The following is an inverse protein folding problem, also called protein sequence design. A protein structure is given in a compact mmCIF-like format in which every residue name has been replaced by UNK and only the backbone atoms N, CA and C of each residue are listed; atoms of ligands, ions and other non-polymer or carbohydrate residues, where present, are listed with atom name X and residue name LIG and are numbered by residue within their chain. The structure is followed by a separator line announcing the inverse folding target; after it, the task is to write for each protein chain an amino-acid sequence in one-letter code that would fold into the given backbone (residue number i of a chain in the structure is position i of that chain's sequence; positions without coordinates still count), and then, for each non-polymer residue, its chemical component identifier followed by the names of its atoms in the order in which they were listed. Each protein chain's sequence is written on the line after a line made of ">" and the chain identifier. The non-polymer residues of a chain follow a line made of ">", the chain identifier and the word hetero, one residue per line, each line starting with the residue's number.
data_IF_711316791491
#
_entry.id   IF_711316791491
#
_cell.length_a   1.000
_cell.length_b   1.000
_cell.length_c   1.000
_cell.angle_alpha   90.00
_cell.angle_beta   90.00
_cell.angle_gamma   90.00
#
_symmetry.space_group_name_H-M   'P 1'
#
loop_
_entity.id
_entity.type
_entity.pdbx_description
1 polymer ?
#
# COMPACT_ATOMS: atom_id res chain seq x y z
N UNK A 1 33.17 -51.50 17.17
CA UNK A 1 33.84 -50.33 16.59
C UNK A 1 34.83 -50.30 16.01
N UNK A 2 35.07 -49.32 14.53
CA UNK A 2 34.57 -48.14 14.35
C UNK A 2 33.61 -48.54 13.48
N UNK A 3 32.75 -47.05 13.40
CA UNK A 3 31.52 -46.25 12.56
C UNK A 3 32.17 -45.39 11.55
N UNK A 4 31.22 -45.61 9.76
CA UNK A 4 31.50 -44.56 8.74
C UNK A 4 31.79 -43.53 9.67
N UNK A 5 32.52 -42.64 8.07
CA UNK A 5 32.18 -41.78 7.78
C UNK A 5 32.85 -41.04 6.50
N UNK A 6 31.91 -41.60 5.49
CA UNK A 6 32.29 -40.48 4.02
C UNK A 6 31.92 -39.10 4.51
N UNK A 7 33.68 -38.15 3.99
CA UNK A 7 33.75 -37.27 4.10
C UNK A 7 32.43 -36.79 2.33
N UNK A 8 31.87 -36.07 2.99
CA UNK A 8 30.78 -35.57 1.87
C UNK A 8 32.07 -34.28 1.47
N UNK A 9 32.10 -34.62 0.55
CA UNK A 9 32.53 -33.38 -0.37
C UNK A 9 31.46 -32.59 -0.73
N UNK A 10 31.73 -31.25 0.23
CA UNK A 10 31.13 -30.03 0.11
C UNK A 10 31.27 -28.94 -0.90
N UNK A 11 31.11 -29.53 -2.05
CA UNK A 11 31.09 -28.66 -3.63
C UNK A 11 30.30 -27.23 -3.30
N UNK A 12 31.37 -26.31 -2.92
CA UNK A 12 30.94 -25.28 -3.40
C UNK A 12 30.30 -25.16 -4.66
N UNK A 13 28.97 -24.94 -4.89
CA UNK A 13 28.32 -24.49 -6.23
C UNK A 13 28.82 -23.15 -6.06
N UNK A 14 29.03 -23.06 -6.76
CA UNK A 14 29.74 -21.40 -7.65
C UNK A 14 28.14 -21.16 -8.07
N UNK A 15 27.63 -19.73 -7.69
CA UNK A 15 26.29 -19.18 -7.83
C UNK A 15 26.48 -19.41 -9.92
N UNK A 16 25.45 -19.86 -10.37
CA UNK A 16 25.46 -19.95 -11.91
C UNK A 16 25.58 -18.02 -12.60
N UNK A 17 25.77 -17.68 -13.32
CA UNK A 17 25.58 -16.24 -13.50
C UNK A 17 24.44 -15.78 -13.73
N UNK A 18 23.02 -16.36 -13.84
CA UNK A 18 21.95 -15.86 -13.42
C UNK A 18 21.33 -15.96 -11.91
N UNK A 19 22.04 -16.64 -11.19
CA UNK A 19 21.70 -16.37 -9.80
C UNK A 19 22.87 -15.17 -9.05
N UNK A 20 23.85 -14.62 -9.31
CA UNK A 20 24.77 -13.16 -9.55
C UNK A 20 23.87 -12.54 -9.71
N UNK A 21 23.10 -12.15 -11.05
CA UNK A 21 22.86 -11.28 -11.97
C UNK A 21 21.15 -10.92 -10.83
N UNK A 22 20.87 -12.25 -10.31
CA UNK A 22 19.55 -11.98 -9.41
C UNK A 22 19.41 -11.52 -8.05
N UNK A 23 20.63 -12.15 -7.20
CA UNK A 23 21.04 -11.32 -6.08
C UNK A 23 21.93 -9.83 -6.34
N UNK A 24 22.37 -9.91 -7.25
CA UNK A 24 22.65 -7.75 -7.91
C UNK A 24 21.88 -7.30 -7.94
N UNK A 25 20.16 -7.75 -8.28
CA UNK A 25 19.12 -6.88 -8.63
C UNK A 25 18.80 -6.85 -7.42
N UNK A 26 18.08 -7.57 -6.44
CA UNK A 26 17.92 -7.75 -5.21
C UNK A 26 18.76 -6.27 -4.23
N UNK A 27 19.47 -6.49 -4.67
CA UNK A 27 20.39 -5.61 -3.27
C UNK A 27 20.50 -3.95 -4.16
N UNK A 28 20.20 -3.84 -5.66
CA UNK A 28 20.41 -3.06 -6.17
C UNK A 28 18.85 -2.35 -5.74
N UNK A 29 17.63 -2.94 -5.79
CA UNK A 29 16.16 -2.48 -5.66
C UNK A 29 15.96 -1.96 -4.31
N UNK A 30 16.02 -0.97 -3.53
CA UNK A 30 15.38 -0.94 -2.64
C UNK A 30 14.11 -1.80 -1.68
N UNK A 31 13.35 -2.40 -2.07
CA UNK A 31 12.31 -3.00 -1.62
C UNK A 31 12.92 -4.20 -1.20
N UNK A 32 13.53 -4.74 -1.73
CA UNK A 32 13.96 -6.20 -1.96
C UNK A 32 15.87 -5.99 -0.88
N UNK A 33 16.64 -4.96 -0.82
CA UNK A 33 17.90 -4.63 -0.28
C UNK A 33 17.35 -4.99 1.32
N UNK A 34 17.00 -4.44 2.03
CA UNK A 34 16.36 -5.25 3.35
C UNK A 34 15.31 -6.21 3.53
N UNK A 35 16.20 -7.34 4.33
CA UNK A 35 15.12 -8.52 4.37
C UNK A 35 14.57 -8.62 5.99
N UNK A 36 15.07 -7.66 6.63
CA UNK A 36 14.99 -7.81 8.13
C UNK A 36 13.46 -7.41 8.70
N UNK A 37 12.41 -7.42 8.04
CA UNK A 37 10.58 -7.14 8.25
C UNK A 37 10.23 -8.00 8.73
N UNK A 38 9.65 -7.86 10.52
CA UNK A 38 8.98 -8.44 11.13
C UNK A 38 7.36 -8.50 10.62
N UNK A 39 6.96 -9.75 10.79
CA UNK A 39 5.21 -9.62 10.30
C UNK A 39 4.35 -8.60 10.82
N UNK A 40 4.35 -7.89 12.36
CA UNK A 40 3.83 -6.46 12.40
C UNK A 40 4.00 -5.76 11.86
N UNK A 41 5.10 -5.45 11.36
CA UNK A 41 5.22 -4.29 10.26
C UNK A 41 4.99 -4.60 8.87
N UNK A 42 5.43 -5.96 8.69
CA UNK A 42 4.33 -5.79 7.38
C UNK A 42 3.24 -5.98 6.98
N UNK A 43 1.97 -6.44 8.35
CA UNK A 43 0.63 -6.21 8.03
C UNK A 43 0.76 -4.53 8.72
N UNK A 44 1.20 -3.53 9.48
CA UNK A 44 0.95 -2.11 9.47
C UNK A 44 1.05 -1.60 8.09
N UNK A 45 2.38 -1.37 7.31
CA UNK A 45 2.81 -1.03 6.21
C UNK A 45 1.27 -1.61 5.33
N UNK A 46 0.83 -3.14 5.20
CA UNK A 46 -0.11 -3.34 3.96
C UNK A 46 -1.49 -2.81 4.24
N UNK A 47 -1.69 -2.79 5.81
CA UNK A 47 -3.00 -2.10 5.89
C UNK A 47 -3.18 -0.28 5.86
N UNK A 48 -2.03 0.19 5.94
CA UNK A 48 -1.83 1.77 5.62
C UNK A 48 -2.18 2.14 4.26
N UNK A 49 -1.42 1.07 3.09
CA UNK A 49 -1.21 0.65 2.01
C UNK A 49 -3.08 1.02 1.31
N UNK A 50 -3.80 0.50 2.29
CA UNK A 50 -5.41 0.35 1.89
C UNK A 50 -5.73 0.97 2.71
N UNK A 51 -6.02 1.76 3.66
CA UNK A 51 -6.31 2.67 4.02
C UNK A 51 -6.49 4.08 3.75
N UNK A 52 -5.55 4.22 2.39
CA UNK A 52 -5.63 5.45 1.90
C UNK A 52 -6.37 5.65 0.89
N UNK A 53 -6.30 5.65 -0.58
CA UNK A 53 -6.86 6.28 -1.57
C UNK A 53 -8.11 5.37 -1.94
N UNK A 54 -7.92 4.32 -1.05
CA UNK A 54 -9.56 3.42 -1.55
C UNK A 54 -10.45 4.22 -0.30
N UNK A 55 -10.15 4.10 1.23
CA UNK A 55 -11.37 4.61 2.06
C UNK A 55 -11.93 5.38 1.53
N UNK A 56 -10.73 6.54 0.75
CA UNK A 56 -11.97 8.31 0.61
C UNK A 56 -13.58 7.95 -0.19
N UNK A 57 -12.89 7.28 -0.69
CA UNK A 57 -14.35 6.78 -1.42
C UNK A 57 -15.54 5.90 -1.32
N UNK A 58 -15.27 5.25 -0.16
CA UNK A 58 -16.00 4.32 0.45
C UNK A 58 -17.61 4.93 1.44
N UNK A 59 -17.30 6.20 1.75
CA UNK A 59 -18.54 6.95 2.53
C UNK A 59 -19.45 6.97 1.21
N UNK A 60 -18.91 7.55 -0.20
CA UNK A 60 -20.01 7.88 -0.95
C UNK A 60 -20.50 6.50 -1.30
N UNK A 61 -19.61 5.58 -2.01
CA UNK A 61 -20.11 4.37 -2.41
C UNK A 61 -21.34 3.68 -1.36
N UNK A 62 -21.04 3.27 0.09
CA UNK A 62 -21.79 3.35 0.82
C UNK A 62 -23.36 3.87 0.53
N UNK A 63 -23.44 5.71 0.44
CA UNK A 63 -24.81 6.36 0.78
C UNK A 63 -25.95 5.78 -0.88
N UNK A 64 -24.34 5.19 -1.71
CA UNK A 64 -24.87 5.03 -3.20
C UNK A 64 -25.79 3.55 -2.96
N UNK A 65 -25.18 2.41 -2.38
CA UNK A 65 -25.74 1.17 -2.11
C UNK A 65 -26.32 1.04 -0.91
N UNK A 66 -26.97 2.03 -0.23
CA UNK A 66 -27.02 1.73 1.09
C UNK A 66 -26.26 0.45 2.15
N UNK A 67 -26.65 0.70 3.00
CA UNK A 67 -26.21 -0.24 4.38
C UNK A 67 -26.49 -1.77 3.98
N UNK A 68 -27.36 -2.16 3.47
CA UNK A 68 -27.49 -3.75 3.00
C UNK A 68 -26.37 -3.99 2.23
N UNK A 69 -26.98 -3.82 0.74
CA UNK A 69 -25.96 -4.39 -0.11
C UNK A 69 -24.37 -4.02 -0.15
N UNK A 70 -24.57 -2.53 0.73
CA UNK A 70 -23.10 -1.73 0.56
C UNK A 70 -21.99 -3.13 1.77
N UNK A 71 -22.63 -3.23 3.31
CA UNK A 71 -21.56 -4.32 3.65
C UNK A 71 -21.68 -5.08 2.92
N UNK A 72 -22.27 -6.24 2.47
CA UNK A 72 -22.56 -7.10 2.11
C UNK A 72 -21.74 -7.03 0.84
N UNK A 73 -21.29 -6.47 -0.25
CA UNK A 73 -20.32 -6.38 -0.55
C UNK A 73 -18.96 -5.75 0.00
N UNK A 74 -18.13 -4.85 0.58
CA UNK A 74 -17.64 -5.38 2.10
C UNK A 74 -17.22 -6.22 2.67
N UNK A 75 -18.57 -7.34 3.18
CA UNK A 75 -17.53 -8.54 3.42
C UNK A 75 -16.94 -9.44 2.29
N UNK A 76 -17.61 -9.32 1.17
CA UNK A 76 -17.67 -9.85 0.38
C UNK A 76 -16.07 -9.95 -0.48
N UNK A 77 -16.08 -8.40 -0.78
CA UNK A 77 -14.39 -7.83 -0.82
C UNK A 77 -13.35 -8.46 -0.04
N UNK A 78 -13.75 -8.44 1.04
CA UNK A 78 -12.71 -8.48 2.30
C UNK A 78 -12.42 -10.37 2.32
N UNK A 79 -13.30 -10.94 1.86
CA UNK A 79 -13.29 -12.98 1.79
C UNK A 79 -12.48 -13.44 0.71
N UNK A 80 -12.70 -12.17 -0.63
CA UNK A 80 -11.71 -12.64 -2.10
C UNK A 80 -10.38 -11.62 -1.72
N UNK A 81 -10.39 -10.83 -0.92
CA UNK A 81 -8.87 -10.49 -0.74
C UNK A 81 -8.48 -11.15 0.77
N UNK A 82 -8.62 -11.97 1.48
CA UNK A 82 -7.87 -12.76 2.12
C UNK A 82 -7.20 -14.02 1.74
N UNK A 83 -8.52 -14.64 0.73
CA UNK A 83 -7.76 -15.64 0.00
C UNK A 83 -7.02 -15.29 -0.98
N UNK A 84 -6.93 -14.32 -1.67
CA UNK A 84 -6.15 -13.92 -2.92
C UNK A 84 -4.34 -13.35 -1.84
N UNK A 85 -4.75 -12.96 -0.60
CA UNK A 85 -3.57 -12.93 0.26
C UNK A 85 -2.74 -14.09 0.54
N UNK A 86 -3.85 -15.50 0.81
CA UNK A 86 -2.85 -16.31 1.16
C UNK A 86 -2.88 -17.32 -0.13
N UNK A 87 -3.51 -17.07 -1.53
CA UNK A 87 -2.98 -17.94 -2.49
C UNK A 87 -1.42 -17.04 -3.18
N UNK A 88 -1.29 -16.09 -2.60
CA UNK A 88 0.16 -15.32 -3.31
C UNK A 88 0.91 -15.28 -2.08
N UNK A 89 0.97 -16.35 -0.91
CA UNK A 89 1.66 -16.53 0.01
C UNK A 89 2.06 -17.98 -0.04
N UNK A 90 1.61 -18.61 -0.69
CA UNK A 90 1.61 -20.10 -0.86
C UNK A 90 2.28 -20.06 -2.14
N UNK A 91 1.93 -19.55 -2.84
CA UNK A 91 2.45 -19.09 -4.42
C UNK A 91 4.38 -18.74 -4.28
N UNK A 92 4.34 -18.35 -3.25
CA UNK A 92 5.06 -17.19 -3.87
C UNK A 92 6.84 -18.05 -3.23
N UNK A 93 6.30 -19.24 -2.15
CA UNK A 93 7.61 -20.26 -2.09
C UNK A 93 6.87 -21.94 -2.91
N UNK A 94 5.92 -21.69 -4.54
CA UNK A 94 5.51 -23.10 -4.25
C UNK A 94 7.21 -23.98 -4.95
N UNK A 95 8.31 -23.57 -5.44
CA UNK A 95 9.30 -24.43 -5.76
C UNK A 95 10.08 -24.41 -4.48
N UNK A 96 10.90 -25.09 -3.84
CA UNK A 96 11.51 -25.43 -2.96
C UNK A 96 12.87 -24.96 -3.18
N UNK A 97 13.54 -24.03 -2.74
CA UNK A 97 14.74 -23.41 -2.78
C UNK A 97 14.17 -22.26 -3.88
N UNK A 98 13.52 -21.72 -4.33
CA UNK A 98 13.11 -20.68 -5.18
C UNK A 98 12.12 -19.32 -4.46
N UNK A 99 12.60 -18.69 -4.49
CA UNK A 99 11.38 -17.44 -3.74
C UNK A 99 10.84 -16.65 -5.20
N UNK A 100 9.29 -16.30 -5.25
CA UNK A 100 9.60 -15.56 -6.66
C UNK A 100 8.49 -14.19 -5.82
N UNK A 101 10.00 -13.34 -5.55
CA UNK A 101 9.37 -12.25 -4.96
C UNK A 101 8.68 -11.00 -5.65
N UNK A 102 8.09 -11.08 -7.07
CA UNK A 102 8.00 -10.32 -8.11
C UNK A 102 6.40 -11.08 -8.61
N UNK A 103 5.78 -10.45 -9.56
CA UNK A 103 4.68 -10.86 -9.98
C UNK A 103 4.87 -11.40 -11.28
N UNK A 104 5.51 -10.90 -12.25
CA UNK A 104 5.94 -11.33 -13.45
C UNK A 104 7.02 -12.70 -13.42
N UNK A 105 7.58 -12.59 -12.10
CA UNK A 105 7.91 -13.76 -12.13
C UNK A 105 6.79 -14.98 -12.15
N UNK A 106 6.35 -14.57 -11.01
CA UNK A 106 5.60 -15.64 -10.53
C UNK A 106 4.38 -15.71 -11.80
N UNK A 107 3.65 -15.20 -12.38
CA UNK A 107 3.27 -15.04 -13.85
C UNK A 107 4.05 -16.28 -15.10
N UNK A 108 5.28 -15.71 -14.82
CA UNK A 108 5.68 -16.28 -15.67
C UNK A 108 6.12 -17.95 -15.59
N UNK A 109 6.13 -18.42 -13.76
CA UNK A 109 5.95 -19.69 -13.49
C UNK A 109 5.05 -20.40 -14.22
N UNK A 110 3.82 -19.66 -13.24
CA UNK A 110 2.33 -20.45 -13.72
C UNK A 110 1.82 -20.48 -15.40
N UNK A 111 2.00 -19.36 -16.25
CA UNK A 111 1.75 -19.04 -17.40
C UNK A 111 2.67 -19.03 -18.48
N UNK A 112 3.83 -19.35 -18.13
CA UNK A 112 5.08 -19.67 -19.22
C UNK A 112 5.86 -17.91 -19.37
N UNK A 113 6.96 -18.34 -20.07
CA UNK A 113 7.76 -17.04 -19.81
C UNK A 113 7.04 -15.90 -20.83
N UNK A 114 6.72 -16.11 -22.04
CA UNK A 114 6.23 -14.94 -22.73
C UNK A 114 4.39 -14.76 -22.36
N UNK A 115 3.62 -15.93 -22.17
CA UNK A 115 2.43 -15.41 -21.66
C UNK A 115 2.03 -14.92 -20.46
N UNK A 116 2.92 -15.34 -19.52
CA UNK A 116 3.10 -14.80 -18.13
C UNK A 116 2.97 -13.09 -17.76
N UNK A 117 3.99 -12.57 -18.71
CA UNK A 117 4.53 -11.24 -19.04
C UNK A 117 3.72 -10.28 -19.42
N UNK A 118 2.95 -11.36 -20.24
CA UNK A 118 1.66 -10.34 -21.23
C UNK A 118 0.88 -10.49 -20.49
N UNK A 119 0.19 -11.03 -19.47
CA UNK A 119 -0.89 -11.05 -18.83
C UNK A 119 -0.93 -10.58 -17.35
N UNK A 120 0.47 -10.77 -16.55
CA UNK A 120 0.47 -10.06 -15.55
C UNK A 120 1.00 -8.19 -15.58
N UNK A 121 1.97 -8.25 -16.16
CA UNK A 121 2.73 -6.88 -16.76
C UNK A 121 1.34 -6.15 -17.19
N UNK A 122 0.69 -5.87 -18.37
CA UNK A 122 -0.17 -5.31 -18.35
C UNK A 122 -1.45 -4.59 -17.09
N UNK A 123 -1.81 -5.49 -16.39
CA UNK A 123 -2.76 -5.57 -15.50
C UNK A 123 -2.31 -4.79 -14.03
N UNK A 124 -0.84 -5.05 -14.03
CA UNK A 124 -0.19 -3.90 -12.68
C UNK A 124 0.24 -2.94 -13.58
N UNK A 125 0.43 -2.53 -14.66
CA UNK A 125 1.20 -0.96 -14.92
C UNK A 125 -0.62 -0.64 -14.89
N UNK A 126 -1.44 -1.13 -15.38
CA UNK A 126 -2.94 -0.14 -15.48
C UNK A 126 -3.56 -0.02 -14.01
N UNK A 127 -3.06 -0.98 -13.33
CA UNK A 127 -3.91 -0.47 -11.63
C UNK A 127 -2.90 0.36 -11.02
N UNK A 128 -1.74 0.32 -11.46
CA UNK A 128 -0.61 1.64 -10.84
C UNK A 128 -0.40 3.54 -11.41
N UNK A 129 -1.16 2.70 -12.75
CA UNK A 129 -1.33 4.33 -13.42
C UNK A 129 -2.76 4.88 -12.84
N UNK A 130 -3.80 3.66 -13.02
CA UNK A 130 -5.23 4.76 -12.36
C UNK A 130 -4.83 5.01 -10.79
N UNK A 131 -4.40 3.79 -10.06
CA UNK A 131 -3.94 4.63 -8.57
C UNK A 131 -2.92 6.20 -8.40
N UNK A 132 -2.40 6.13 -9.36
CA UNK A 132 -1.19 7.57 -9.31
C UNK A 132 -2.84 8.52 -9.90
N UNK A 133 -3.10 8.39 -10.77
CA UNK A 133 -3.84 9.54 -11.29
C UNK A 133 -5.03 9.90 -10.27
N UNK A 134 -5.46 8.84 -9.73
CA UNK A 134 -6.34 9.40 -8.38
C UNK A 134 -5.90 9.69 -7.12
N UNK A 135 -4.62 10.26 -6.85
CA UNK A 135 -4.01 10.34 -5.22
C UNK A 135 -3.22 11.78 -6.22
N UNK A 136 -3.04 11.93 -7.61
CA UNK A 136 -2.62 13.33 -7.68
C UNK A 136 -3.78 14.49 -7.89
N UNK A 137 -5.20 13.43 -8.35
CA UNK A 137 -6.55 14.34 -8.52
C UNK A 137 -6.56 14.50 -6.90
N UNK A 138 -6.64 13.29 -5.86
CA UNK A 138 -7.14 13.67 -4.80
C UNK A 138 -6.14 14.81 -3.94
N UNK A 139 -5.17 14.70 -3.67
CA UNK A 139 -4.08 15.83 -3.54
C UNK A 139 -4.44 16.89 -3.87
N UNK A 140 -4.21 17.32 -5.22
CA UNK A 140 -4.60 18.89 -5.40
C UNK A 140 -6.16 19.00 -5.51
N UNK A 141 -7.07 18.40 -4.98
CA UNK A 141 -8.24 18.56 -4.70
C UNK A 141 -8.52 19.10 -2.91
N UNK A 142 -7.52 18.61 -1.94
CA UNK A 142 -7.03 18.54 -1.00
C UNK A 142 -6.07 20.10 -0.73
N UNK A 143 -4.91 20.26 -1.40
CA UNK A 143 -4.79 21.44 -1.72
C UNK A 143 -5.45 22.73 -1.83
N UNK A 144 -6.20 22.65 -2.73
CA UNK A 144 -7.46 23.45 -3.18
C UNK A 144 -8.14 24.12 -1.86
N UNK A 145 -8.83 22.78 -0.98
CA UNK A 145 -9.80 23.30 -0.19
C UNK A 145 -9.04 23.57 1.12
N UNK A 146 -7.45 23.34 1.40
CA UNK A 146 -6.40 24.59 2.79
C UNK A 146 -6.18 25.69 1.80
N UNK A 147 -5.90 25.77 0.73
CA UNK A 147 -6.28 27.48 0.06
C UNK A 147 -7.34 28.20 0.44
N UNK A 148 -8.98 27.49 0.09
CA UNK A 148 -10.00 28.04 0.32
C UNK A 148 -10.40 28.34 1.57
N UNK A 149 -9.68 27.83 2.41
CA UNK A 149 -10.09 27.92 3.70
C UNK A 149 -9.12 29.15 4.39
N UNK A 150 -7.91 29.02 3.99
CA UNK A 150 -6.92 30.10 4.28
C UNK A 150 -6.90 31.29 4.31
N UNK A 151 -7.57 31.70 3.01
CA UNK A 151 -7.84 32.80 2.02
C UNK A 151 -9.18 33.04 1.77
N UNK A 152 -10.26 33.74 2.06
CA UNK A 152 -12.18 33.81 1.93
C UNK A 152 -11.84 34.78 1.39
N UNK A 153 -11.16 35.68 0.95
CA UNK A 153 -11.42 36.77 -0.14
C UNK A 153 -10.56 36.72 -1.46
N UNK A 154 -9.85 35.51 -2.06
CA UNK A 154 -9.17 34.96 -2.83
C UNK A 154 -9.78 34.80 -3.97
N UNK A 155 -9.35 35.47 -5.22
CA UNK A 155 -9.56 34.60 -6.51
C UNK A 155 -9.71 33.05 -6.69
N UNK A 156 -10.73 32.52 -7.26
CA UNK A 156 -10.46 31.27 -7.55
C UNK A 156 -10.05 30.61 -8.50
N UNK A 157 -8.73 30.26 -8.28
CA UNK A 157 -7.95 29.36 -8.78
C UNK A 157 -8.22 28.11 -9.16
N UNK A 158 -7.82 27.70 -10.52
CA UNK A 158 -8.24 26.35 -10.94
C UNK A 158 -7.63 25.12 -10.60
N UNK A 159 -8.36 23.80 -9.56
CA UNK A 159 -7.97 22.71 -9.31
C UNK A 159 -6.60 22.08 -10.11
N UNK A 160 -7.02 22.60 -11.68
CA UNK A 160 -5.41 22.15 -12.34
C UNK A 160 -4.20 22.32 -11.60
N UNK A 161 -4.12 23.77 -11.37
CA UNK A 161 -2.74 24.42 -10.70
C UNK A 161 -2.06 23.60 -9.32
N UNK A 162 -3.10 23.55 -8.77
CA UNK A 162 -2.86 22.82 -7.62
C UNK A 162 -2.79 21.59 -7.77
N UNK A 163 -3.29 20.45 -8.58
CA UNK A 163 -2.78 19.00 -9.16
C UNK A 163 -1.37 19.07 -9.32
N UNK A 164 -1.24 20.30 -10.36
CA UNK A 164 0.77 20.71 -10.86
C UNK A 164 0.96 20.86 -9.66
N UNK A 165 1.11 21.69 -8.95
CA UNK A 165 1.99 21.65 -7.36
C UNK A 165 2.48 20.65 -7.07
N UNK A 166 0.99 19.48 -6.36
CA UNK A 166 1.08 18.38 -5.85
C UNK A 166 2.15 17.50 -6.98
N UNK A 167 1.70 17.30 -7.83
CA UNK A 167 2.61 16.41 -8.92
C UNK A 167 3.98 16.75 -8.90
N UNK A 168 4.38 18.26 -8.84
CA UNK A 168 5.49 18.84 -8.88
C UNK A 168 6.30 18.57 -7.28
N UNK A 169 6.06 18.11 -6.32
CA UNK A 169 6.86 17.48 -5.43
C UNK A 169 6.56 16.31 -5.61
N UNK A 170 6.01 15.47 -5.73
CA UNK A 170 6.03 13.79 -6.09
C UNK A 170 7.08 12.94 -6.88
N UNK A 171 7.29 14.36 -8.38
CA UNK A 171 8.65 14.04 -9.29
C UNK A 171 10.24 14.41 -7.91
N UNK A 172 10.56 15.73 -7.62
CA UNK A 172 11.26 15.69 -6.81
C UNK A 172 11.19 14.60 -5.98
N UNK A 173 10.36 13.80 -4.74
CA UNK A 173 10.32 12.99 -4.29
C UNK A 173 10.59 11.83 -4.90
N UNK A 174 10.44 11.46 -6.27
CA UNK A 174 10.57 10.45 -7.07
C UNK A 174 12.00 10.20 -7.00
N UNK A 175 13.29 11.69 -7.16
CA UNK A 175 14.40 11.20 -7.10
C UNK A 175 15.35 10.89 -6.54
N UNK A 176 14.30 11.01 -4.74
CA UNK A 176 15.29 10.55 -3.66
C UNK A 176 15.57 8.95 -3.76
N UNK A 177 17.02 8.57 -3.82
CA UNK A 177 17.33 7.33 -4.01
C UNK A 177 17.49 6.32 -3.20
N UNK A 178 16.61 6.33 -2.18
CA UNK A 178 16.21 5.99 -0.85
C UNK A 178 15.35 6.01 -0.08
N UNK A 179 14.54 5.02 0.29
CA UNK A 179 12.97 5.17 1.47
C UNK A 179 13.67 6.00 2.78
N UNK A 180 14.55 5.67 3.19
CA UNK A 180 15.54 6.54 4.16
C UNK A 180 15.04 7.79 4.52
N UNK A 181 14.84 8.19 3.22
CA UNK A 181 15.22 10.02 2.98
C UNK A 181 13.46 10.43 2.60
N UNK A 182 12.49 9.68 3.07
CA UNK A 182 11.06 9.47 2.84
C UNK A 182 10.73 9.20 4.39
N UNK A 183 11.29 9.10 5.27
CA UNK A 183 11.00 8.54 6.58
C UNK A 183 10.72 10.37 7.55
N UNK A 184 11.35 11.19 7.06
CA UNK A 184 10.40 12.23 7.32
C UNK A 184 9.46 12.33 6.78
N UNK A 185 8.60 12.87 5.75
CA UNK A 185 7.79 12.48 5.03
C UNK A 185 6.78 11.56 5.58
N UNK A 186 7.18 10.19 5.82
CA UNK A 186 6.13 9.43 6.67
C UNK A 186 5.93 10.20 7.88
N UNK A 187 6.53 10.47 8.87
CA UNK A 187 6.97 11.04 10.35
C UNK A 187 5.82 12.06 10.32
N UNK A 188 5.99 12.74 9.44
CA UNK A 188 5.50 14.48 9.29
C UNK A 188 3.73 13.80 8.72
N UNK A 189 3.09 12.89 8.24
CA UNK A 189 2.25 12.07 7.61
C UNK A 189 1.54 11.87 8.88
N UNK A 190 2.26 10.57 9.94
CA UNK A 190 1.91 9.99 11.12
C UNK A 190 1.56 10.85 11.85
N UNK A 191 2.36 12.01 12.44
CA UNK A 191 1.76 13.03 13.51
C UNK A 191 0.76 13.63 12.81
N UNK A 192 0.27 13.52 11.38
CA UNK A 192 -0.95 14.46 10.93
C UNK A 192 -1.78 13.56 11.39
N UNK A 193 -2.14 12.37 10.69
CA UNK A 193 -3.12 11.38 11.18
C UNK A 193 -3.46 11.20 12.40
N UNK A 194 -2.24 11.03 13.61
CA UNK A 194 -2.62 11.34 14.78
C UNK A 194 -3.62 12.17 15.35
N UNK A 195 -2.93 13.37 15.06
CA UNK A 195 -3.61 15.07 14.97
C UNK A 195 -5.08 14.74 14.53
N UNK A 196 -5.29 14.33 13.41
CA UNK A 196 -6.63 14.00 12.75
C UNK A 196 -7.87 13.05 13.54
N UNK A 197 -7.43 11.78 14.25
CA UNK A 197 -8.17 11.01 14.89
C UNK A 197 -8.24 11.44 16.47
N UNK A 198 -7.45 11.96 16.65
CA UNK A 198 -7.42 12.23 18.40
C UNK A 198 -8.77 14.12 18.16
N UNK A 199 -8.82 13.78 17.24
CA UNK A 199 -9.80 15.54 17.04
C UNK A 199 -10.94 14.80 17.37
N UNK A 200 -11.25 13.95 15.90
CA UNK A 200 -12.52 13.00 15.44
C UNK A 200 -12.82 12.29 16.55
N UNK A 201 -11.96 11.71 17.34
CA UNK A 201 -12.72 10.61 18.90
C UNK A 201 -12.93 11.45 19.54
N UNK A 202 -12.37 13.13 19.75
CA UNK A 202 -13.18 14.24 20.94
C UNK A 202 -14.35 14.36 20.58
N UNK A 203 -14.56 14.82 19.23
CA UNK A 203 -15.73 15.26 18.80
C UNK A 203 -16.63 14.15 18.93
N UNK A 204 -16.34 13.18 18.63
CA UNK A 204 -17.26 11.48 18.57
C UNK A 204 -17.56 11.39 20.83
N UNK A 205 -16.93 11.51 21.15
CA UNK A 205 -16.79 11.64 22.44
C UNK A 205 -18.18 12.52 23.31
N UNK A 206 -18.04 13.98 22.68
CA UNK A 206 -18.34 15.06 23.19
C UNK A 206 -19.86 14.87 22.43
N UNK A 207 -19.98 14.42 21.21
CA UNK A 207 -21.53 14.26 20.85
C UNK A 207 -22.35 12.94 22.01
N UNK A 208 -21.43 11.82 21.95
CA UNK A 208 -21.93 10.90 22.68
C UNK A 208 -22.24 11.12 24.43
N UNK A 209 -21.49 12.26 24.80
CA UNK A 209 -21.41 12.89 26.19
C UNK A 209 -22.92 13.61 26.02
N UNK A 210 -23.29 14.73 25.13
CA UNK A 210 -24.10 15.30 24.97
C UNK A 210 -25.27 14.48 24.76
N UNK A 211 -25.57 13.28 23.96
CA UNK A 211 -26.70 12.64 23.74
C UNK A 211 -27.77 11.89 24.68
N UNK A 212 -25.98 11.47 25.39
CA UNK A 212 -26.50 10.74 27.37
C UNK A 212 -27.06 11.77 28.07
N UNK A 213 -26.34 13.06 28.25
CA UNK A 213 -26.95 14.36 29.12
C UNK A 213 -28.86 14.42 28.61
N UNK A 214 -28.89 14.78 27.33
CA UNK A 214 -30.10 15.17 26.53
C UNK A 214 -31.29 13.94 26.98
N UNK A 215 -30.74 12.00 26.74
CA UNK A 215 -31.87 11.08 26.94
C UNK A 215 -32.14 11.26 28.64
N UNK A 216 -31.03 11.66 29.46
CA UNK A 216 -31.07 11.25 30.41
C UNK A 216 -32.10 12.67 31.58
N UNK A 217 -31.98 13.57 30.14
CA UNK A 217 -33.04 15.11 30.86
C UNK A 217 -34.53 14.71 30.76
N UNK A 218 -34.97 13.57 29.62
CA UNK A 218 -36.25 13.43 29.14
C UNK A 218 -36.88 11.97 29.69
N UNK A 219 -35.79 11.98 30.94
CA UNK A 219 -36.49 10.49 31.98
C UNK A 219 -37.09 11.05 33.06
#
# INVERSE_FOLDING_TARGET
>A
MEINNNGEDRQQIKPTTDQVKKVDLNDWLPITQSRKGNWWYSAFHNVTAMVGAGVLGLPYAMSQLGWGPGVAVIVLSWIITLYTLWQMVEMHEEVPGKRFDRYHELGQHAFGEKMGLWVVVPQQLMVEIGVNIVYMITGGNSLKKIHDLACHDCKPIKTTYFIMIFASVHFFLSHLPSFNSITLVSLAAAVMSLRYFINTLLEFLIHLKTKTKILRMDL
#
